data_IF_671163713040
#
_entry.id   IF_671163713040
#
_cell.length_a   1.000
_cell.length_b   1.000
_cell.length_c   1.000
_cell.angle_alpha   90.00
_cell.angle_beta   90.00
_cell.angle_gamma   90.00
#
_symmetry.space_group_name_H-M   'P 1'
#
loop_
_entity.id
_entity.type
_entity.pdbx_description
1 polymer ?
#
# COMPACT_ATOMS: atom_id res chain seq x y z
N UNK A 1 22.97 -21.32 -4.20
CA UNK A 1 21.55 -21.43 -3.93
C UNK A 1 21.67 -22.56 -3.64
N UNK A 2 20.76 -22.62 -2.08
CA UNK A 2 20.77 -24.37 -1.26
C UNK A 2 19.71 -24.37 -0.82
N UNK A 3 18.92 -25.37 -1.55
CA UNK A 3 17.46 -25.87 -1.18
C UNK A 3 17.49 -27.53 -1.16
N UNK A 4 16.75 -27.64 -0.07
CA UNK A 4 16.60 -29.18 0.19
C UNK A 4 15.98 -30.16 -0.59
N UNK A 5 15.27 -29.43 -1.98
CA UNK A 5 14.40 -30.10 -3.33
C UNK A 5 15.77 -31.12 -4.26
N UNK A 6 15.24 -31.68 -4.10
CA UNK A 6 16.27 -32.59 -5.22
C UNK A 6 16.27 -31.90 -6.91
N UNK A 7 17.50 -32.06 -7.79
CA UNK A 7 17.58 -31.19 -9.11
C UNK A 7 16.38 -32.13 -10.34
N UNK A 8 16.49 -33.13 -10.09
CA UNK A 8 15.19 -33.92 -10.90
C UNK A 8 13.85 -33.15 -10.53
N UNK A 9 13.30 -32.88 -9.70
CA UNK A 9 12.15 -32.32 -8.85
C UNK A 9 11.73 -31.24 -8.84
N UNK A 10 12.73 -29.73 -9.13
CA UNK A 10 12.83 -28.53 -9.17
C UNK A 10 13.89 -27.54 -10.21
N UNK A 11 13.23 -27.35 -11.52
CA UNK A 11 13.88 -26.82 -12.37
C UNK A 11 15.00 -25.50 -11.93
N UNK A 12 16.05 -25.24 -12.57
CA UNK A 12 17.01 -24.35 -11.90
C UNK A 12 16.02 -22.31 -12.23
N UNK A 13 15.53 -22.77 -13.07
CA UNK A 13 14.71 -21.51 -13.54
C UNK A 13 13.54 -21.34 -11.98
N UNK A 14 13.05 -22.25 -11.70
CA UNK A 14 11.39 -22.05 -10.58
C UNK A 14 12.43 -21.68 -9.59
N UNK A 15 13.09 -22.31 -9.20
CA UNK A 15 14.25 -21.68 -8.18
C UNK A 15 15.02 -20.28 -7.97
N UNK A 16 14.90 -19.80 -9.49
CA UNK A 16 15.41 -18.51 -9.52
C UNK A 16 14.33 -17.48 -9.22
N UNK A 17 12.97 -18.33 -9.94
CA UNK A 17 11.76 -17.18 -9.45
C UNK A 17 11.24 -17.00 -8.22
N UNK A 18 11.57 -17.90 -7.63
CA UNK A 18 11.10 -18.09 -5.80
C UNK A 18 11.95 -17.24 -5.22
N UNK A 19 13.63 -17.01 -6.07
CA UNK A 19 14.03 -16.05 -5.31
C UNK A 19 13.60 -15.28 -5.52
N UNK A 20 13.13 -14.77 -6.53
CA UNK A 20 13.09 -13.22 -6.83
C UNK A 20 11.69 -12.74 -6.24
N UNK A 21 10.82 -13.49 -5.59
CA UNK A 21 9.33 -13.44 -5.07
C UNK A 21 10.25 -13.77 -3.47
N UNK A 22 10.94 -13.62 -3.34
CA UNK A 22 11.70 -13.63 -2.18
C UNK A 22 11.96 -11.88 -1.72
N UNK A 23 12.31 -11.71 -2.67
CA UNK A 23 13.28 -10.05 -2.72
C UNK A 23 12.00 -9.02 -2.47
N UNK A 24 10.70 -9.46 -3.76
CA UNK A 24 9.39 -8.77 -3.55
C UNK A 24 8.95 -8.79 -2.03
N UNK A 25 8.91 -9.43 -1.74
CA UNK A 25 8.51 -9.60 0.00
C UNK A 25 9.88 -8.88 1.07
N UNK A 26 10.61 -8.84 0.64
CA UNK A 26 11.63 -7.92 1.58
C UNK A 26 11.60 -6.29 1.13
N UNK A 27 11.14 -6.21 -0.39
CA UNK A 27 10.52 -4.87 -0.75
C UNK A 27 9.31 -4.36 -0.34
N UNK A 28 8.46 -5.75 0.33
CA UNK A 28 7.12 -4.89 0.70
C UNK A 28 7.43 -4.53 1.81
N UNK A 29 8.43 -5.18 2.76
CA UNK A 29 8.78 -5.20 4.60
C UNK A 29 9.51 -3.63 4.49
N UNK A 30 10.65 -3.31 3.28
CA UNK A 30 11.29 -2.00 3.71
C UNK A 30 9.76 -1.04 3.41
N UNK A 31 8.56 -1.23 2.58
CA UNK A 31 7.71 -0.18 2.02
C UNK A 31 7.15 0.19 3.43
N UNK A 32 6.69 -1.30 3.94
CA UNK A 32 5.76 -0.87 5.49
C UNK A 32 6.58 -0.12 6.33
N UNK A 33 7.70 -0.66 6.80
CA UNK A 33 8.68 0.26 8.03
C UNK A 33 8.79 1.45 7.33
N UNK A 34 9.16 1.82 6.31
CA UNK A 34 9.66 3.63 5.94
C UNK A 34 8.11 4.28 5.55
N UNK A 35 6.92 3.55 5.01
CA UNK A 35 6.27 4.39 4.61
C UNK A 35 5.10 4.84 5.94
N UNK A 36 5.24 3.19 6.30
CA UNK A 36 4.27 3.20 7.42
C UNK A 36 4.18 2.71 8.30
N UNK A 37 5.77 3.08 8.29
CA UNK A 37 6.27 3.16 9.95
C UNK A 37 5.87 1.94 11.17
N UNK A 38 5.79 0.60 10.66
CA UNK A 38 4.77 -0.45 11.69
C UNK A 38 6.03 -0.43 12.63
N UNK A 39 7.76 -0.49 12.26
CA UNK A 39 8.48 -0.58 13.59
C UNK A 39 8.78 0.26 14.95
N UNK A 40 7.85 1.45 14.11
CA UNK A 40 8.04 2.84 15.37
C UNK A 40 6.72 3.12 16.21
N UNK A 41 5.98 1.77 15.75
CA UNK A 41 4.21 1.96 16.83
C UNK A 41 4.73 1.78 17.99
N UNK A 42 4.60 2.40 18.76
CA UNK A 42 4.39 2.48 20.68
C UNK A 42 3.09 2.98 20.55
N UNK A 43 2.37 1.98 21.36
CA UNK A 43 1.02 1.70 21.76
C UNK A 43 1.29 0.68 23.28
N UNK A 44 0.41 1.11 24.16
CA UNK A 44 0.49 0.79 25.12
C UNK A 44 -0.56 -1.04 25.66
N UNK A 45 -1.49 -0.68 24.32
CA UNK A 45 -1.81 -2.36 24.02
C UNK A 45 -1.71 -2.77 23.21
N UNK A 46 -1.24 -4.53 23.31
CA UNK A 46 -0.63 -5.39 22.11
C UNK A 46 -2.16 -5.43 20.78
N UNK A 47 -3.38 -5.93 21.34
CA UNK A 47 -4.19 -6.28 20.56
C UNK A 47 -4.39 -4.72 19.64
N UNK A 48 -4.30 -3.66 19.78
CA UNK A 48 -4.35 -2.37 19.02
C UNK A 48 -3.08 -2.38 18.24
N UNK A 49 -2.22 -2.35 18.62
CA UNK A 49 -1.03 -2.66 17.47
C UNK A 49 -0.82 -3.90 16.72
N UNK A 50 -1.57 -4.94 16.94
CA UNK A 50 -1.77 -6.25 15.96
C UNK A 50 -3.05 -5.88 15.15
N UNK A 51 -4.29 -5.18 15.69
CA UNK A 51 -5.02 -4.58 14.78
C UNK A 51 -4.40 -3.68 13.69
N UNK A 52 -3.42 -2.23 13.39
CA UNK A 52 -3.03 -1.93 12.88
C UNK A 52 -2.37 -2.90 12.19
N UNK A 53 -1.65 -2.98 12.40
CA UNK A 53 -0.20 -4.44 11.82
C UNK A 53 -1.45 -5.32 10.38
N UNK A 54 -2.25 -5.85 10.58
CA UNK A 54 -2.77 -6.40 10.09
C UNK A 54 -3.26 -5.81 9.11
N UNK A 55 -3.99 -4.51 9.49
CA UNK A 55 -4.89 -3.69 8.56
C UNK A 55 -3.62 -2.65 7.50
N UNK A 56 -2.32 -2.52 7.93
CA UNK A 56 -1.21 -2.20 6.83
C UNK A 56 -1.18 -3.53 6.17
N UNK A 57 -0.91 -4.33 6.34
CA UNK A 57 -0.39 -6.05 5.95
C UNK A 57 -1.81 -5.53 4.53
N UNK A 58 -2.95 -5.97 5.02
CA UNK A 58 -3.89 -6.13 4.22
C UNK A 58 -3.96 -5.19 3.27
N UNK A 59 -4.28 -3.90 3.68
CA UNK A 59 -4.31 -3.01 2.78
C UNK A 59 -3.21 -2.83 1.74
N UNK A 60 -1.66 -2.89 2.25
CA UNK A 60 -0.86 -3.00 1.28
C UNK A 60 -0.79 -4.04 0.14
N UNK A 61 -1.36 -5.52 0.12
CA UNK A 61 -1.70 -6.36 -0.73
C UNK A 61 -2.50 -6.13 -1.28
N UNK A 62 -3.72 -5.42 -0.96
CA UNK A 62 -5.38 -4.98 -1.53
C UNK A 62 -4.47 -4.03 -2.80
N UNK A 63 -3.42 -3.22 -2.19
CA UNK A 63 -3.16 -2.07 -3.77
C UNK A 63 -1.73 -3.17 -4.42
N UNK A 64 -1.26 -4.20 -4.57
CA UNK A 64 -0.57 -4.23 -5.23
C UNK A 64 -0.76 -4.72 -6.79
N UNK A 65 -2.32 -5.27 -6.51
CA UNK A 65 -2.67 -5.32 -8.44
C UNK A 65 -2.71 -3.94 -8.80
N UNK A 66 -3.24 -2.71 -8.08
CA UNK A 66 -2.81 -1.18 -8.68
C UNK A 66 -1.31 -1.07 -9.07
N UNK A 67 -0.40 -1.55 -7.89
CA UNK A 67 1.00 -0.98 -8.19
C UNK A 67 0.86 -1.87 -9.74
N UNK A 68 1.20 -2.95 -10.13
CA UNK A 68 1.10 -3.59 -10.94
C UNK A 68 0.51 -2.85 -12.17
N UNK A 69 -0.59 -2.76 -12.47
CA UNK A 69 -1.42 -2.16 -13.59
C UNK A 69 -0.48 -0.74 -13.76
N UNK A 70 0.13 -0.22 -12.84
CA UNK A 70 0.38 1.14 -12.94
C UNK A 70 1.97 1.38 -13.80
N UNK A 71 2.76 0.29 -13.02
CA UNK A 71 3.78 -0.05 -13.58
C UNK A 71 4.01 -0.45 -14.71
N UNK A 72 3.31 -1.64 -15.43
CA UNK A 72 3.14 -2.17 -16.80
C UNK A 72 2.35 -0.71 -17.36
N UNK A 73 1.56 0.06 -17.29
CA UNK A 73 1.14 1.19 -18.04
C UNK A 73 2.42 2.35 -18.33
N UNK A 74 2.90 2.39 -16.81
CA UNK A 74 4.16 3.12 -17.28
C UNK A 74 5.44 3.04 -17.99
N UNK A 75 5.72 1.61 -18.29
CA UNK A 75 6.45 0.60 -18.71
C UNK A 75 6.06 0.77 -20.55
N UNK A 76 5.01 0.51 -20.20
CA UNK A 76 5.00 0.61 -22.00
C UNK A 76 5.04 1.86 -22.20
N UNK A 77 4.39 2.76 -21.64
CA UNK A 77 4.34 4.48 -22.46
C UNK A 77 5.32 5.46 -22.18
N UNK A 78 6.32 4.71 -21.38
CA UNK A 78 7.33 6.04 -21.15
C UNK A 78 8.67 4.67 -21.22
N UNK A 79 8.98 3.85 -21.04
CA UNK A 79 9.53 2.95 -21.45
C UNK A 79 10.76 2.22 -20.04
N UNK A 80 10.20 3.17 -18.78
CA UNK A 80 10.20 3.32 -17.34
C UNK A 80 9.10 2.40 -16.34
N UNK A 81 9.45 2.13 -15.99
CA UNK A 81 8.83 1.58 -14.35
C UNK A 81 8.54 2.64 -13.08
N UNK A 82 8.00 2.61 -12.25
CA UNK A 82 8.03 2.58 -10.80
C UNK A 82 8.45 2.02 -9.92
N UNK A 83 9.73 2.19 -8.90
CA UNK A 83 9.88 0.98 -7.75
C UNK A 83 8.41 1.80 -7.08
N UNK A 84 8.47 0.31 -6.55
CA UNK A 84 7.42 -0.10 -5.44
C UNK A 84 7.16 0.75 -4.38
N UNK A 85 8.89 1.28 -3.67
CA UNK A 85 8.60 2.41 -2.38
C UNK A 85 8.19 3.50 -3.03
N UNK A 86 8.69 4.41 -4.15
CA UNK A 86 8.03 5.55 -5.25
C UNK A 86 6.82 5.57 -5.28
N UNK A 87 5.88 4.44 -5.65
CA UNK A 87 4.49 4.19 -5.31
C UNK A 87 4.08 4.46 -4.14
N UNK A 88 4.43 3.94 -3.38
CA UNK A 88 3.44 4.22 -1.94
C UNK A 88 3.67 4.97 -1.57
N UNK A 89 4.64 5.47 -1.25
CA UNK A 89 4.93 7.25 -1.08
C UNK A 89 4.48 8.05 -2.01
N UNK A 90 3.91 8.02 -3.08
CA UNK A 90 2.99 8.65 -3.68
C UNK A 90 1.19 8.75 -3.57
N UNK A 91 0.93 7.44 -3.33
CA UNK A 91 -0.31 6.93 -3.25
C UNK A 91 -0.06 7.43 -1.65
N UNK A 92 0.58 7.66 -0.50
CA UNK A 92 0.00 8.23 0.95
C UNK A 92 -0.36 9.52 0.30
N UNK A 93 0.33 10.12 0.15
CA UNK A 93 0.30 11.51 -0.26
C UNK A 93 -1.19 12.02 -0.91
N UNK A 94 -1.44 11.16 -2.16
CA UNK A 94 -2.60 11.14 -2.60
C UNK A 94 -3.76 11.04 -2.09
N UNK A 95 -3.64 9.63 -1.27
CA UNK A 95 -4.44 9.82 -0.38
C UNK A 95 -4.94 10.72 1.05
N UNK A 96 -3.70 11.33 1.32
CA UNK A 96 -3.68 12.57 2.44
C UNK A 96 -4.77 13.54 2.02
N UNK A 97 -4.17 13.52 0.38
CA UNK A 97 -4.80 14.88 0.03
C UNK A 97 -6.47 14.87 -0.30
N UNK A 98 -6.86 13.63 -0.68
CA UNK A 98 -8.09 13.21 -1.26
C UNK A 98 -9.12 13.28 0.11
N UNK A 99 -8.09 12.98 1.34
CA UNK A 99 -8.89 12.98 2.48
C UNK A 99 -9.36 14.20 3.34
N UNK A 100 -8.26 15.09 2.87
CA UNK A 100 -8.41 16.52 3.27
C UNK A 100 -9.67 17.23 2.29
N UNK A 101 -9.31 16.87 1.23
CA UNK A 101 -10.79 17.48 0.68
C UNK A 101 -11.80 16.89 0.80
N UNK A 102 -12.10 16.09 1.19
CA UNK A 102 -13.37 14.99 1.34
C UNK A 102 -13.81 15.54 2.70
N UNK A 103 -12.87 15.99 3.37
CA UNK A 103 -13.25 16.37 4.96
C UNK A 103 -13.61 18.51 5.13
N UNK A 104 -13.23 18.63 4.03
CA UNK A 104 -13.45 19.58 3.18
C UNK A 104 -14.92 20.26 2.79
N UNK A 105 -15.17 19.19 1.86
CA UNK A 105 -16.72 19.13 1.02
C UNK A 105 -17.68 18.72 2.40
N UNK A 106 -16.84 17.73 2.88
CA UNK A 106 -18.34 17.19 3.77
C UNK A 106 -18.75 18.32 5.06
N UNK A 107 -17.89 19.15 5.45
CA UNK A 107 -18.12 20.09 6.30
C UNK A 107 -18.79 20.97 5.69
N UNK A 108 -18.55 21.96 4.20
CA UNK A 108 -19.12 22.57 3.35
C UNK A 108 -20.85 22.12 3.18
N UNK A 109 -20.79 20.74 2.94
CA UNK A 109 -22.58 19.90 2.80
C UNK A 109 -23.16 19.98 4.11
N UNK A 110 -22.48 19.77 5.41
CA UNK A 110 -23.24 19.90 6.77
C UNK A 110 -23.36 21.63 6.46
N UNK A 111 -22.74 22.54 6.61
CA UNK A 111 -23.15 24.02 6.84
C UNK A 111 -23.85 24.67 5.22
N UNK A 112 -24.18 23.73 4.40
CA UNK A 112 -25.09 24.04 3.64
C UNK A 112 -26.48 22.87 3.94
N UNK A 113 -26.31 22.35 4.63
CA UNK A 113 -28.22 21.68 5.25
C UNK A 113 -28.53 22.60 6.41
N UNK A 114 -27.55 22.95 6.98
CA UNK A 114 -27.78 23.88 8.14
C UNK A 114 -28.38 25.22 7.56
N UNK A 115 -27.90 25.94 7.16
CA UNK A 115 -28.76 26.84 5.86
C UNK A 115 -30.00 26.94 5.43
N UNK A 116 -29.89 25.90 5.06
CA UNK A 116 -31.25 25.51 4.11
C UNK A 116 -32.07 25.07 5.20
N UNK A 117 -32.25 24.10 5.95
CA UNK A 117 -33.06 23.98 7.12
C UNK A 117 -33.29 25.66 7.76
N UNK A 118 -32.77 26.39 8.08
CA UNK A 118 -32.78 27.37 8.66
C UNK A 118 -33.86 28.70 7.50
N UNK A 119 -34.12 28.59 6.35
CA UNK A 119 -33.80 29.07 5.46
C UNK A 119 -36.31 28.36 5.16
N UNK A 120 -35.97 27.14 5.40
CA UNK A 120 -37.32 26.53 4.88
C UNK A 120 -38.17 26.02 6.45
N UNK A 121 -37.84 26.80 8.12
CA UNK A 121 -38.32 27.16 8.69
C UNK A 121 -38.64 28.93 9.33
#
# INVERSE_FOLDING_TARGET
>A
MITNIDANVLNTTIITELYRLRWQIELLFKVLKSTFSIDKMHVAKTKYIESILYGRLIGTLLTMPLYDCIDQTLLSNKGRGVSIQRFYILLNVDLYQFYAVKKGTLHSYSKLSDILLRIGN
#
